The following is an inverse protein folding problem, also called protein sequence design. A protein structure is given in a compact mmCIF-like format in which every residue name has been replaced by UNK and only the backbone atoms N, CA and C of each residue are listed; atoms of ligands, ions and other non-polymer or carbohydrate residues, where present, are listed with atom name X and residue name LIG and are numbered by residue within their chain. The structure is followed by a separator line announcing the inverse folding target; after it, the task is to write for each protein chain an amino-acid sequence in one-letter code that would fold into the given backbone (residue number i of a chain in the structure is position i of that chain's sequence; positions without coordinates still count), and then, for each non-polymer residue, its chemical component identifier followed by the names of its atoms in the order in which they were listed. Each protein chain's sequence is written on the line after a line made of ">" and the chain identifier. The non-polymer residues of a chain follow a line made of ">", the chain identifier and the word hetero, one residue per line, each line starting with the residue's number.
data_IF_035987645218
#
_entry.id   IF_035987645218
#
_cell.length_a   1.000
_cell.length_b   1.000
_cell.length_c   1.000
_cell.angle_alpha   90.00
_cell.angle_beta   90.00
_cell.angle_gamma   90.00
#
_symmetry.space_group_name_H-M   'P 1'
#
loop_
_entity.id
_entity.type
_entity.pdbx_description
1 polymer ?
#
# COMPACT_ATOMS: atom_id res chain seq x y z
N UNK A 1 13.26 -1.27 22.76
CA UNK A 1 14.69 -1.11 22.90
C UNK A 1 15.15 -1.14 21.16
N UNK A 2 15.48 0.15 20.65
CA UNK A 2 16.30 0.16 19.33
C UNK A 2 15.97 1.68 19.23
N UNK A 3 16.36 2.82 19.88
CA UNK A 3 15.71 4.02 19.45
C UNK A 3 17.02 5.12 20.07
N UNK A 4 18.49 4.45 19.78
CA UNK A 4 19.12 5.22 19.90
C UNK A 4 20.83 5.48 19.02
N UNK A 5 20.21 5.08 18.24
CA UNK A 5 21.41 4.96 16.82
C UNK A 5 21.35 6.35 16.50
N UNK A 6 22.19 7.84 17.07
CA UNK A 6 22.77 9.21 16.43
C UNK A 6 23.37 8.93 15.50
N UNK A 7 22.75 8.97 14.16
CA UNK A 7 23.87 8.38 13.06
C UNK A 7 24.19 10.34 12.59
N UNK A 8 25.14 10.93 13.39
CA UNK A 8 25.65 12.12 12.57
C UNK A 8 26.63 12.05 11.16
N UNK A 9 26.29 11.70 10.51
CA UNK A 9 26.58 11.37 8.99
C UNK A 9 25.78 12.27 7.95
N UNK A 10 26.21 12.68 6.70
CA UNK A 10 25.63 13.61 6.11
C UNK A 10 24.08 12.87 5.49
N UNK A 11 23.43 13.72 5.62
CA UNK A 11 21.82 14.01 5.12
C UNK A 11 22.34 13.44 3.45
N UNK A 12 21.91 12.72 2.59
CA UNK A 12 22.13 12.70 1.21
C UNK A 12 20.81 13.99 1.21
N UNK A 13 21.01 14.76 0.15
CA UNK A 13 19.97 15.18 -0.37
C UNK A 13 19.78 14.72 -1.57
N UNK A 14 17.92 14.14 -1.41
CA UNK A 14 17.70 13.24 -2.59
C UNK A 14 17.80 14.06 -3.92
N UNK A 15 18.38 14.11 -5.03
CA UNK A 15 17.75 14.77 -6.28
C UNK A 15 16.16 15.06 -6.72
N UNK A 16 15.32 14.66 -5.93
CA UNK A 16 14.28 14.70 -6.04
C UNK A 16 13.78 15.74 -4.96
N UNK A 17 14.55 15.86 -4.06
CA UNK A 17 14.23 17.00 -2.19
C UNK A 17 14.91 18.09 -2.77
N UNK A 18 15.72 18.24 -3.85
CA UNK A 18 16.21 19.52 -4.30
C UNK A 18 15.58 20.01 -5.02
N UNK A 19 14.65 19.49 -5.91
CA UNK A 19 13.42 19.61 -6.95
C UNK A 19 12.02 19.68 -6.68
N UNK A 20 11.88 18.90 -5.62
CA UNK A 20 10.13 19.24 -4.99
C UNK A 20 10.15 19.95 -3.53
N UNK A 21 11.65 20.00 -2.84
CA UNK A 21 11.43 21.22 -1.28
C UNK A 21 11.49 22.39 -1.90
N UNK A 22 11.50 23.37 -2.89
CA UNK A 22 11.54 24.72 -3.48
C UNK A 22 9.78 24.67 -3.89
N UNK A 23 9.21 23.81 -4.35
CA UNK A 23 7.86 23.82 -5.36
C UNK A 23 7.00 24.18 -3.82
N UNK A 24 7.45 22.88 -2.73
CA UNK A 24 6.55 22.78 -1.55
C UNK A 24 6.83 23.87 -1.09
N UNK A 25 8.15 24.54 -0.47
CA UNK A 25 8.00 25.78 0.21
C UNK A 25 7.25 26.55 -0.50
N UNK A 26 7.38 27.00 -1.97
CA UNK A 26 6.50 28.23 -2.43
C UNK A 26 4.97 27.97 -2.33
N UNK A 27 4.40 26.58 -1.48
CA UNK A 27 3.01 26.02 -0.99
C UNK A 27 2.60 26.24 -0.25
N UNK A 28 3.86 25.97 0.65
CA UNK A 28 3.48 25.89 2.41
C UNK A 28 4.90 25.66 3.20
N UNK A 29 5.46 26.40 3.91
CA UNK A 29 6.05 26.20 4.71
C UNK A 29 5.39 26.29 6.35
N UNK A 30 5.84 24.78 7.46
CA UNK A 30 4.71 24.90 8.94
C UNK A 30 5.64 24.84 9.46
N UNK A 31 5.47 25.12 10.83
CA UNK A 31 6.40 24.97 12.00
C UNK A 31 5.92 23.34 12.50
N UNK A 32 7.28 22.44 12.19
CA UNK A 32 6.72 20.99 12.62
C UNK A 32 7.04 20.90 13.61
N UNK A 33 8.08 21.70 14.49
CA UNK A 33 8.36 21.66 15.97
C UNK A 33 6.81 21.88 16.71
N UNK A 34 6.43 22.92 16.45
CA UNK A 34 5.46 23.43 17.28
C UNK A 34 4.18 22.36 17.38
N UNK A 35 3.94 21.91 15.78
CA UNK A 35 2.84 21.14 15.38
C UNK A 35 3.17 19.88 16.15
N UNK A 36 4.61 19.09 16.22
CA UNK A 36 4.79 17.98 16.92
C UNK A 36 4.55 18.35 18.40
N UNK A 37 4.78 19.58 18.92
CA UNK A 37 4.94 19.86 20.94
C UNK A 37 3.17 19.94 21.18
N UNK A 38 2.14 20.29 20.28
CA UNK A 38 0.78 20.43 20.59
C UNK A 38 0.17 18.83 20.16
N UNK A 39 0.78 18.26 19.40
CA UNK A 39 0.17 16.83 18.97
C UNK A 39 0.77 15.70 19.67
N UNK A 40 1.82 16.02 21.23
CA UNK A 40 2.76 15.53 21.78
C UNK A 40 2.05 16.00 23.44
N UNK A 41 1.26 16.79 23.58
CA UNK A 41 0.92 17.73 24.57
C UNK A 41 1.55 17.95 25.50
N UNK A 42 2.31 18.61 24.73
CA UNK A 42 3.61 19.60 25.63
C UNK A 42 3.11 21.09 25.41
N UNK A 43 2.17 21.35 24.49
CA UNK A 43 1.85 22.84 24.42
C UNK A 43 0.43 22.77 24.02
N UNK A 44 -0.16 23.61 24.45
CA UNK A 44 -2.07 24.32 23.96
C UNK A 44 -1.99 25.31 23.22
N UNK A 45 -3.00 24.77 22.21
CA UNK A 45 -3.40 25.80 20.97
C UNK A 45 -3.77 27.15 21.44
N UNK A 46 -3.32 28.10 21.13
CA UNK A 46 -3.80 29.00 21.69
C UNK A 46 -3.99 30.06 19.89
N UNK A 47 -5.70 30.41 20.50
CA UNK A 47 -5.86 31.30 19.04
C UNK A 47 -5.49 31.87 18.21
N UNK A 48 -4.15 32.69 18.86
CA UNK A 48 -3.24 34.09 18.03
C UNK A 48 -1.89 33.11 17.25
N UNK A 49 -1.54 31.75 17.50
CA UNK A 49 -0.62 31.56 16.62
C UNK A 49 -0.60 30.60 15.49
N UNK A 50 -0.36 31.29 14.73
CA UNK A 50 -0.32 30.51 12.88
C UNK A 50 0.77 29.66 13.28
N UNK A 51 0.72 28.41 12.80
CA UNK A 51 1.60 27.51 12.70
C UNK A 51 2.21 27.71 10.99
N UNK A 52 1.70 28.42 10.39
CA UNK A 52 2.22 28.94 8.54
C UNK A 52 3.40 29.84 8.99
N UNK A 53 4.65 29.10 8.50
CA UNK A 53 5.81 30.38 8.62
C UNK A 53 6.33 30.67 7.11
N UNK A 54 5.73 30.27 5.59
CA UNK A 54 5.79 31.01 4.46
C UNK A 54 5.34 30.01 3.66
N UNK A 55 5.12 30.25 2.66
CA UNK A 55 4.42 30.19 1.40
C UNK A 55 3.06 30.94 1.00
N UNK A 56 2.37 30.58 -0.09
CA UNK A 56 1.39 31.25 -0.12
C UNK A 56 0.24 31.28 0.62
N UNK A 57 0.01 30.48 1.50
CA UNK A 57 -1.12 30.83 2.45
C UNK A 57 -0.31 31.72 3.45
N UNK A 58 0.47 31.88 3.84
CA UNK A 58 1.15 33.33 4.96
C UNK A 58 0.40 34.65 4.84
N UNK A 59 -0.23 35.00 5.66
CA UNK A 59 -0.85 36.13 5.97
C UNK A 59 -2.39 36.12 5.39
N UNK A 60 -3.11 35.05 5.09
CA UNK A 60 -4.39 35.08 4.13
C UNK A 60 -5.36 34.84 5.40
N UNK A 61 -6.75 35.29 5.01
CA UNK A 61 -7.56 35.56 6.19
C UNK A 61 -8.06 34.12 6.60
N UNK A 62 -7.47 32.92 6.23
CA UNK A 62 -7.52 31.79 6.32
C UNK A 62 -7.37 31.24 7.68
N UNK A 63 -7.75 30.57 8.39
CA UNK A 63 -7.67 29.51 9.47
C UNK A 63 -6.77 28.48 9.15
N UNK A 64 -5.75 28.10 10.06
CA UNK A 64 -4.91 27.30 9.55
C UNK A 64 -5.37 25.38 9.39
N UNK A 65 -6.57 25.58 10.14
CA UNK A 65 -7.61 24.39 10.19
C UNK A 65 -7.72 23.96 8.27
N UNK A 66 -8.34 25.34 7.50
CA UNK A 66 -9.03 25.89 6.28
C UNK A 66 -7.81 25.28 5.56
N UNK A 67 -6.34 25.71 5.79
CA UNK A 67 -4.90 25.89 4.95
C UNK A 67 -4.86 24.53 4.70
N UNK A 68 -4.88 23.66 5.73
CA UNK A 68 -5.07 22.54 6.03
C UNK A 68 -5.62 21.62 5.46
N UNK A 69 -6.80 21.63 5.15
CA UNK A 69 -7.81 20.76 4.62
C UNK A 69 -7.04 20.95 3.14
N UNK A 70 -7.03 22.52 2.61
CA UNK A 70 -6.83 22.65 1.11
C UNK A 70 -5.50 22.19 0.51
N UNK A 71 -4.64 22.19 1.72
CA UNK A 71 -2.99 21.16 0.71
C UNK A 71 -3.56 19.73 0.77
N UNK A 72 -3.85 19.09 1.99
CA UNK A 72 -4.49 17.96 1.72
C UNK A 72 -5.57 17.24 1.24
N UNK A 73 -6.53 18.34 0.39
CA UNK A 73 -7.35 18.30 -0.54
C UNK A 73 -6.00 18.13 -2.24
N UNK A 74 -5.79 19.16 -2.04
CA UNK A 74 -4.45 19.40 -3.44
C UNK A 74 -3.58 18.12 -3.22
N UNK A 75 -2.61 17.95 -1.96
CA UNK A 75 -1.89 16.73 -2.52
C UNK A 75 -2.67 15.42 -2.55
N UNK A 76 -3.91 15.11 -2.07
CA UNK A 76 -4.82 13.72 -2.91
C UNK A 76 -4.27 13.86 -4.14
N UNK A 77 -4.98 14.75 -4.96
CA UNK A 77 -5.47 15.31 -5.72
C UNK A 77 -3.97 14.46 -6.79
N UNK A 78 -2.65 15.32 -6.78
CA UNK A 78 -1.60 15.61 -6.77
C UNK A 78 -1.14 13.44 -6.90
N UNK A 79 -0.99 13.23 -5.68
CA UNK A 79 -1.00 12.30 -5.41
C UNK A 79 -1.53 10.90 -6.86
N UNK A 80 -2.93 11.11 -6.51
CA UNK A 80 -4.23 9.94 -7.73
C UNK A 80 -3.42 10.07 -9.04
N UNK A 81 -3.32 11.85 -9.74
CA UNK A 81 -3.22 11.68 -10.51
C UNK A 81 -1.26 11.40 -11.14
N UNK A 82 -0.60 11.26 -9.94
CA UNK A 82 0.73 10.64 -10.21
C UNK A 82 0.58 8.91 -10.07
N UNK A 83 -0.30 8.26 -9.71
CA UNK A 83 -0.47 6.88 -9.73
C UNK A 83 -0.76 6.09 -11.09
N UNK A 84 -2.28 7.09 -11.58
CA UNK A 84 -2.85 7.28 -12.94
C UNK A 84 -1.68 7.16 -13.58
N UNK A 85 -0.77 8.05 -14.03
CA UNK A 85 0.02 8.86 -14.73
C UNK A 85 1.74 7.56 -14.27
N UNK A 86 1.84 7.36 -13.49
CA UNK A 86 2.71 5.96 -13.83
C UNK A 86 2.07 4.70 -13.83
N UNK A 87 1.20 4.51 -13.85
CA UNK A 87 0.28 3.14 -13.91
C UNK A 87 0.64 3.13 -15.63
N UNK A 88 -0.24 4.52 -16.29
CA UNK A 88 -0.05 3.97 -17.77
C UNK A 88 0.86 4.45 -18.02
N UNK A 89 2.03 4.90 -17.77
CA UNK A 89 3.28 4.76 -18.41
C UNK A 89 3.64 3.92 -18.06
N UNK A 90 3.64 3.26 -16.99
CA UNK A 90 4.44 1.57 -17.00
C UNK A 90 3.48 0.29 -18.20
N UNK A 91 2.25 0.77 -17.76
CA UNK A 91 1.17 -0.16 -19.19
C UNK A 91 1.83 0.19 -20.41
N UNK A 92 2.77 1.61 -20.76
CA UNK A 92 2.96 1.72 -22.05
C UNK A 92 4.29 0.96 -22.52
N UNK A 93 5.18 1.05 -21.25
CA UNK A 93 6.44 0.57 -21.31
C UNK A 93 6.45 -0.85 -21.54
N UNK A 94 5.57 -1.59 -20.95
CA UNK A 94 5.14 -2.97 -20.99
C UNK A 94 4.50 -3.62 -22.05
N UNK A 95 3.06 -3.03 -22.32
CA UNK A 95 2.67 -3.47 -23.38
C UNK A 95 2.86 -2.70 -25.33
N UNK A 96 4.36 -2.05 -24.99
CA UNK A 96 4.79 -1.46 -26.35
C UNK A 96 6.28 -1.95 -26.80
N UNK A 97 6.84 -0.95 -27.20
CA UNK A 97 8.17 -1.36 -27.99
C UNK A 97 8.63 -3.03 -26.46
N UNK A 98 8.95 -2.87 -25.69
CA UNK A 98 9.34 -3.56 -24.41
C UNK A 98 8.73 -5.23 -24.58
N UNK A 99 7.29 -5.45 -25.18
CA UNK A 99 6.95 -6.54 -24.83
C UNK A 99 7.25 -7.74 -25.49
N UNK A 100 8.09 -7.83 -26.23
CA UNK A 100 9.07 -8.86 -27.04
C UNK A 100 9.70 -9.44 -26.02
N UNK A 101 10.96 -8.32 -25.27
CA UNK A 101 11.89 -8.61 -24.66
C UNK A 101 11.40 -9.15 -23.22
N UNK A 102 9.86 -8.62 -22.73
CA UNK A 102 8.93 -9.03 -21.67
C UNK A 102 9.34 -10.36 -21.67
N UNK A 103 8.55 -10.85 -22.62
CA UNK A 103 8.16 -12.16 -23.17
C UNK A 103 8.84 -13.26 -23.22
N UNK A 104 10.38 -12.68 -23.86
CA UNK A 104 11.46 -13.59 -23.74
C UNK A 104 12.12 -13.99 -22.41
N UNK A 105 11.84 -12.94 -21.15
CA UNK A 105 12.50 -12.84 -20.25
C UNK A 105 11.42 -13.95 -19.47
N UNK A 106 10.34 -13.32 -19.52
CA UNK A 106 9.45 -14.19 -18.61
C UNK A 106 9.18 -15.88 -19.22
N UNK A 107 9.62 -16.30 -20.05
CA UNK A 107 10.00 -17.57 -20.42
C UNK A 107 10.63 -18.07 -20.43
N UNK A 108 11.84 -17.47 -19.72
CA UNK A 108 12.84 -18.49 -19.08
C UNK A 108 12.99 -19.81 -18.33
N UNK A 109 12.75 -19.21 -16.84
CA UNK A 109 12.89 -20.33 -15.96
C UNK A 109 11.92 -19.56 -14.90
N UNK A 110 10.50 -19.92 -14.55
CA UNK A 110 9.76 -19.07 -13.71
C UNK A 110 10.46 -19.41 -12.62
N UNK A 111 11.04 -20.19 -11.65
CA UNK A 111 11.60 -19.56 -10.38
C UNK A 111 13.12 -18.87 -10.37
N UNK A 112 13.49 -18.45 -11.30
CA UNK A 112 14.86 -17.37 -11.79
C UNK A 112 13.74 -16.37 -11.59
N UNK A 113 12.77 -16.34 -12.46
CA UNK A 113 12.31 -14.89 -12.32
C UNK A 113 11.57 -14.71 -11.32
N UNK A 114 10.78 -15.34 -10.28
CA UNK A 114 10.27 -15.02 -9.27
C UNK A 114 11.71 -14.46 -8.43
N UNK A 115 13.04 -15.22 -8.12
CA UNK A 115 13.71 -15.02 -7.12
C UNK A 115 14.43 -13.77 -7.90
N UNK A 116 14.76 -13.71 -8.95
CA UNK A 116 15.08 -12.05 -9.08
C UNK A 116 14.26 -10.97 -9.16
N UNK A 117 12.86 -10.83 -9.38
CA UNK A 117 12.12 -10.28 -8.90
C UNK A 117 11.96 -9.75 -7.55
N UNK A 118 11.53 -11.03 -6.93
CA UNK A 118 11.26 -10.50 -5.46
C UNK A 118 12.99 -10.28 -4.39
N UNK A 119 14.06 -10.48 -5.11
CA UNK A 119 15.33 -10.32 -4.40
C UNK A 119 15.56 -9.11 -4.77
N UNK A 120 15.60 -8.98 -5.89
CA UNK A 120 15.81 -7.63 -6.78
C UNK A 120 15.09 -6.21 -6.17
N UNK A 121 13.99 -6.33 -6.26
CA UNK A 121 12.78 -5.28 -5.66
C UNK A 121 13.61 -5.13 -4.20
N UNK A 122 13.77 -6.12 -3.04
CA UNK A 122 14.31 -5.24 -2.03
C UNK A 122 15.61 -5.53 -1.59
N UNK A 123 16.44 -5.58 -2.81
CA UNK A 123 17.49 -5.13 -2.98
C UNK A 123 17.87 -3.70 -3.24
N UNK A 124 17.21 -3.31 -4.47
CA UNK A 124 17.06 -1.98 -4.44
C UNK A 124 16.16 -0.97 -3.52
N UNK A 125 15.57 -1.57 -2.44
CA UNK A 125 14.66 -0.63 -1.43
C UNK A 125 16.11 -0.76 -0.43
N UNK A 126 16.87 -1.90 -0.27
CA UNK A 126 17.81 -1.69 0.61
C UNK A 126 18.97 -0.21 0.14
N UNK A 127 19.61 -0.37 -1.47
CA UNK A 127 20.32 0.34 -1.80
C UNK A 127 19.64 1.70 -1.91
N UNK A 128 18.52 2.07 -1.83
CA UNK A 128 18.17 3.29 -1.78
C UNK A 128 17.83 3.81 -0.26
N UNK A 129 17.69 3.43 0.49
CA UNK A 129 17.84 3.18 1.84
C UNK A 129 19.26 3.96 2.60
N UNK A 130 20.07 2.97 2.16
CA UNK A 130 21.69 3.40 2.86
C UNK A 130 21.89 4.42 2.19
N UNK A 131 21.78 5.05 0.91
CA UNK A 131 21.46 6.27 -0.05
C UNK A 131 20.96 7.23 1.25
N UNK A 132 19.95 6.80 1.42
CA UNK A 132 19.01 8.20 2.74
C UNK A 132 20.30 8.39 3.90
N UNK A 133 20.87 7.55 4.40
CA UNK A 133 21.73 7.53 5.66
C UNK A 133 20.68 7.49 7.12
N UNK A 134 19.14 7.17 6.57
CA UNK A 134 18.21 6.80 7.79
C UNK A 134 18.86 5.74 8.57
N UNK A 135 19.13 5.69 10.06
CA UNK A 135 19.03 4.21 10.97
C UNK A 135 17.85 3.48 10.70
N UNK A 136 16.46 4.12 10.72
CA UNK A 136 14.90 3.64 10.70
C UNK A 136 14.66 3.43 9.29
N UNK A 137 15.03 4.02 8.17
CA UNK A 137 15.10 3.56 6.68
C UNK A 137 15.85 1.90 6.41
N UNK A 138 17.14 2.01 7.06
CA UNK A 138 17.34 0.79 6.78
C UNK A 138 17.46 -0.50 7.20
N UNK A 139 17.03 0.16 8.93
CA UNK A 139 16.52 -0.76 9.52
C UNK A 139 15.10 -2.03 8.64
N UNK A 140 13.85 -1.09 8.35
CA UNK A 140 13.12 -1.75 7.42
C UNK A 140 13.48 -2.40 6.33
N UNK A 141 14.27 -1.65 5.51
CA UNK A 141 14.29 -2.26 4.26
C UNK A 141 15.51 -3.58 4.66
N UNK A 142 16.10 -3.80 5.35
CA UNK A 142 16.83 -4.99 6.01
C UNK A 142 15.90 -6.19 6.51
N UNK A 143 14.78 -5.51 7.25
CA UNK A 143 13.92 -6.28 7.74
C UNK A 143 13.01 -7.32 6.11
N UNK A 144 12.47 -6.54 5.26
CA UNK A 144 11.97 -6.64 4.43
C UNK A 144 13.01 -7.18 3.46
N UNK A 145 14.13 -7.31 3.11
CA UNK A 145 15.26 -8.16 2.84
C UNK A 145 15.16 -9.63 3.09
N UNK A 146 15.38 -9.41 4.38
CA UNK A 146 15.65 -10.96 5.00
C UNK A 146 14.28 -11.68 4.85
N UNK A 147 13.39 -11.03 5.38
CA UNK A 147 11.86 -11.88 5.13
C UNK A 147 11.96 -12.35 3.90
N UNK A 148 12.15 -11.37 2.61
CA UNK A 148 11.96 -12.30 1.30
C UNK A 148 13.23 -13.44 0.97
N UNK A 149 13.86 -13.05 1.63
CA UNK A 149 15.58 -14.29 1.36
C UNK A 149 15.56 -15.23 2.46
N UNK A 150 14.75 -15.31 3.37
CA UNK A 150 14.18 -16.78 4.32
C UNK A 150 12.85 -16.89 3.38
N UNK A 151 11.85 -15.79 3.28
CA UNK A 151 10.77 -16.51 2.34
C UNK A 151 11.11 -17.65 1.03
N UNK A 152 12.28 -17.25 0.00
CA UNK A 152 12.82 -18.05 -0.97
C UNK A 152 13.35 -19.30 -0.54
N UNK A 153 13.98 -19.01 0.34
CA UNK A 153 14.47 -20.38 1.56
C UNK A 153 13.56 -21.56 1.66
N UNK A 154 12.22 -21.02 2.61
CA UNK A 154 11.65 -21.66 3.11
C UNK A 154 9.71 -22.48 1.97
N UNK A 155 9.88 -21.48 0.94
CA UNK A 155 9.01 -21.71 0.11
C UNK A 155 9.49 -22.51 -1.09
N UNK A 156 10.82 -21.62 -1.27
CA UNK A 156 11.44 -22.65 -2.86
C UNK A 156 11.83 -23.99 -2.07
N UNK A 157 12.54 -24.62 -1.10
CA UNK A 157 12.85 -26.40 -1.46
C UNK A 157 11.98 -26.76 -0.84
N UNK A 158 10.88 -26.24 -0.31
CA UNK A 158 10.09 -27.45 0.37
C UNK A 158 8.62 -27.16 -1.00
N UNK A 159 8.62 -28.56 -1.69
CA UNK A 159 7.53 -28.61 -2.68
C UNK A 159 6.36 -28.31 -1.97
N UNK A 160 6.03 -29.14 -0.60
CA UNK A 160 4.59 -29.09 -0.12
C UNK A 160 3.88 -27.75 0.21
N UNK A 161 5.33 -26.49 0.52
CA UNK A 161 4.49 -25.20 0.62
C UNK A 161 4.41 -24.57 -0.43
N UNK A 162 4.78 -24.66 -1.05
CA UNK A 162 4.75 -24.35 -2.43
C UNK A 162 3.46 -24.21 -3.44
N UNK A 163 2.51 -25.30 -3.15
CA UNK A 163 1.09 -25.64 -4.29
C UNK A 163 0.01 -25.10 -3.22
N UNK A 164 -0.24 -24.47 -1.76
CA UNK A 164 -1.55 -23.75 -2.30
C UNK A 164 -1.07 -22.57 -2.54
N UNK A 165 0.15 -21.87 -2.14
CA UNK A 165 1.13 -20.30 -2.71
C UNK A 165 0.33 -20.49 -4.16
N UNK A 166 1.28 -21.39 -5.19
CA UNK A 166 0.63 -21.09 -6.05
C UNK A 166 -0.69 -21.57 -7.16
N UNK A 167 -1.29 -22.10 -6.30
CA UNK A 167 -2.98 -22.61 -6.50
C UNK A 167 -3.61 -21.20 -6.23
N UNK A 168 -3.38 -20.13 -5.24
CA UNK A 168 -3.89 -19.27 -4.75
C UNK A 168 -3.14 -17.99 -5.48
N UNK A 169 -1.97 -18.17 -6.31
CA UNK A 169 -1.95 -16.53 -7.56
C UNK A 169 -2.91 -17.20 -8.07
N UNK A 170 -2.74 -17.97 -9.06
CA UNK A 170 -3.98 -18.32 -10.26
C UNK A 170 -4.93 -18.07 -10.34
N UNK A 171 -5.36 -18.30 -8.75
CA UNK A 171 -6.71 -17.94 -8.48
C UNK A 171 -7.33 -16.85 -8.38
N UNK A 172 -6.00 -15.73 -7.86
CA UNK A 172 -6.15 -14.36 -7.74
C UNK A 172 -6.06 -13.87 -9.26
N UNK A 173 -4.97 -13.87 -10.13
CA UNK A 173 -4.69 -13.75 -11.09
C UNK A 173 -6.11 -14.09 -11.98
N UNK A 174 -6.78 -15.03 -12.51
CA UNK A 174 -7.79 -15.52 -12.92
C UNK A 174 -8.92 -13.98 -12.21
N UNK A 175 -8.83 -14.40 -10.88
CA UNK A 175 -9.82 -13.27 -11.05
C UNK A 175 -10.16 -11.80 -11.28
N UNK A 176 -9.03 -10.90 -11.50
CA UNK A 176 -7.80 -9.86 -11.77
C UNK A 176 -8.44 -9.65 -13.41
N UNK A 177 -8.20 -10.83 -13.75
CA UNK A 177 -8.42 -11.11 -15.67
C UNK A 177 -9.91 -11.03 -15.85
N UNK A 178 -10.44 -11.28 -15.07
CA UNK A 178 -11.67 -11.47 -15.23
C UNK A 178 -12.55 -10.49 -15.11
N UNK A 179 -12.30 -9.97 -13.69
CA UNK A 179 -13.00 -8.49 -13.44
C UNK A 179 -11.82 -7.81 -13.06
N UNK A 180 -11.69 -6.53 -13.33
CA UNK A 180 -10.25 -5.67 -12.75
C UNK A 180 -10.66 -5.26 -11.54
N UNK A 181 -12.29 -5.11 -11.14
CA UNK A 181 -12.33 -4.55 -9.85
C UNK A 181 -12.09 -5.58 -8.93
N UNK A 182 -12.02 -6.70 -9.24
CA UNK A 182 -11.36 -7.68 -7.93
C UNK A 182 -10.11 -7.39 -7.28
N UNK A 183 -9.11 -7.28 -8.18
CA UNK A 183 -7.92 -6.67 -7.17
C UNK A 183 -7.82 -5.43 -6.74
N UNK A 184 -8.72 -4.57 -7.01
CA UNK A 184 -8.75 -3.27 -6.05
C UNK A 184 -9.29 -3.75 -4.77
N UNK A 185 -10.27 -4.48 -4.71
CA UNK A 185 -11.44 -5.07 -3.93
C UNK A 185 -10.35 -5.85 -3.12
N UNK A 186 -9.05 -6.83 -3.35
CA UNK A 186 -8.61 -7.48 -3.17
C UNK A 186 -7.71 -6.85 -2.27
N UNK A 187 -6.83 -5.44 -2.87
CA UNK A 187 -6.11 -4.90 -2.08
C UNK A 187 -7.10 -4.26 -0.98
N UNK A 188 -8.10 -3.60 -0.73
CA UNK A 188 -9.13 -2.70 -0.08
C UNK A 188 -9.44 -3.93 1.14
N UNK A 189 -9.48 -4.96 0.70
CA UNK A 189 -9.92 -6.01 2.09
C UNK A 189 -8.49 -6.21 2.91
N UNK A 190 -7.50 -6.52 1.61
CA UNK A 190 -6.46 -7.06 2.74
C UNK A 190 -5.34 -6.04 3.33
N UNK A 191 -5.32 -4.68 2.92
CA UNK A 191 -4.45 -3.76 3.21
C UNK A 191 -5.02 -2.63 3.84
N UNK A 192 -6.26 -2.86 4.45
CA UNK A 192 -7.21 -1.48 4.63
C UNK A 192 -8.01 -2.08 5.65
N UNK A 193 -9.03 -2.66 5.29
CA UNK A 193 -9.80 -3.41 6.04
C UNK A 193 -9.57 -3.98 6.98
N UNK A 194 -8.79 -5.66 6.63
CA UNK A 194 -8.45 -6.55 7.70
C UNK A 194 -7.50 -5.84 8.55
N UNK A 195 -6.18 -5.33 8.12
CA UNK A 195 -5.44 -4.60 9.30
C UNK A 195 -6.36 -3.02 9.80
N UNK A 196 -7.09 -2.56 9.57
CA UNK A 196 -8.07 -1.66 10.25
C UNK A 196 -8.89 -2.50 11.22
N UNK A 197 -9.75 -3.50 10.91
CA UNK A 197 -10.29 -4.10 11.84
C UNK A 197 -9.68 -4.95 12.99
N UNK A 198 -8.13 -5.39 12.68
CA UNK A 198 -7.14 -5.80 13.60
C UNK A 198 -6.87 -4.61 14.91
N UNK A 199 -6.02 -3.25 13.86
CA UNK A 199 -6.30 -2.40 14.77
C UNK A 199 -7.36 -2.08 15.63
N UNK A 200 -8.18 -1.48 15.39
CA UNK A 200 -9.81 -1.57 16.21
C UNK A 200 -9.58 -2.62 16.98
N UNK A 201 -9.63 -3.91 17.15
CA UNK A 201 -9.69 -5.07 17.88
C UNK A 201 -8.58 -5.02 18.87
N UNK A 202 -7.67 -4.83 18.80
CA UNK A 202 -6.45 -4.83 19.17
C UNK A 202 -6.55 -3.48 20.55
N UNK A 203 -7.01 -2.20 19.90
CA UNK A 203 -7.00 -0.83 20.76
C UNK A 203 -8.47 -1.60 21.61
N UNK A 204 -9.69 -1.59 21.24
CA UNK A 204 -10.71 -2.32 22.25
C UNK A 204 -10.49 -2.92 23.49
N UNK A 205 -9.54 -4.01 23.07
CA UNK A 205 -9.53 -5.30 23.73
C UNK A 205 -8.55 -4.86 24.90
N UNK A 206 -7.55 -4.21 24.53
CA UNK A 206 -6.31 -3.60 25.64
C UNK A 206 -6.48 -2.19 26.22
N UNK A 207 -8.05 -1.75 26.29
CA UNK A 207 -8.38 -0.43 26.36
C UNK A 207 -8.64 -0.99 28.21
N UNK A 208 -8.25 0.34 29.18
CA UNK A 208 -7.88 1.13 30.21
C UNK A 208 -9.61 0.02 31.44
N UNK A 209 -10.95 1.19 29.98
CA UNK A 209 -11.86 0.84 30.70
C UNK A 209 -12.52 -0.89 30.19
N UNK A 210 -13.31 -1.42 31.34
CA UNK A 210 -14.08 -2.91 31.04
C UNK A 210 -14.82 -2.91 30.48
N UNK A 211 -15.78 -1.78 30.19
CA UNK A 211 -16.90 -1.90 29.48
C UNK A 211 -16.52 -2.22 28.26
N UNK A 212 -15.45 -1.21 27.53
CA UNK A 212 -14.55 -1.19 26.29
C UNK A 212 -13.61 -2.53 26.07
N UNK A 213 -13.15 -3.32 27.18
CA UNK A 213 -12.36 -4.17 26.36
C UNK A 213 -13.94 -6.08 26.50
N UNK A 214 -15.55 -5.35 27.22
CA UNK A 214 -15.87 -6.79 26.87
C UNK A 214 -16.66 -6.36 25.52
N UNK A 215 -16.64 -5.28 25.29
CA UNK A 215 -17.51 -4.89 23.18
C UNK A 215 -16.00 -5.28 22.85
N UNK A 216 -14.71 -5.10 23.30
CA UNK A 216 -13.82 -5.75 22.30
C UNK A 216 -13.82 -7.16 21.96
N UNK A 217 -13.90 -8.32 22.98
CA UNK A 217 -14.05 -9.64 22.86
C UNK A 217 -15.07 -9.88 22.49
N UNK A 218 -16.42 -9.34 22.62
CA UNK A 218 -17.89 -9.74 21.53
C UNK A 218 -17.77 -9.62 20.30
N UNK A 219 -16.65 -8.38 19.72
CA UNK A 219 -16.55 -7.85 18.49
C UNK A 219 -15.41 -9.11 17.88
N UNK A 220 -14.93 -9.15 18.45
CA UNK A 220 -13.78 -10.17 18.08
C UNK A 220 -14.22 -11.98 17.45
N UNK A 221 -15.46 -11.95 18.60
CA UNK A 221 -15.83 -13.22 18.73
C UNK A 221 -16.82 -13.30 17.12
N UNK A 222 -18.07 -12.05 16.60
CA UNK A 222 -18.38 -11.86 15.73
C UNK A 222 -17.58 -12.08 14.54
N UNK A 223 -16.65 -11.27 14.84
CA UNK A 223 -15.52 -11.34 13.60
C UNK A 223 -14.99 -12.21 13.21
N UNK A 224 -14.78 -13.43 14.16
CA UNK A 224 -14.23 -14.93 13.86
C UNK A 224 -15.49 -15.74 13.50
N UNK A 225 -16.60 -15.48 14.18
CA UNK A 225 -17.70 -16.17 13.58
C UNK A 225 -18.35 -16.11 12.36
N UNK A 226 -18.55 -14.62 12.39
CA UNK A 226 -18.53 -14.47 10.25
C UNK A 226 -17.63 -14.83 9.74
N UNK A 227 -16.19 -14.90 10.08
CA UNK A 227 -14.82 -15.26 9.00
C UNK A 227 -15.20 -16.93 9.28
N UNK A 228 -15.74 -17.16 10.16
CA UNK A 228 -15.85 -18.92 9.92
C UNK A 228 -16.75 -19.40 8.71
N UNK A 229 -17.97 -18.58 9.12
CA UNK A 229 -19.11 -18.62 8.58
C UNK A 229 -19.40 -18.59 7.06
N UNK A 230 -18.49 -17.55 6.70
CA UNK A 230 -18.00 -17.20 5.58
C UNK A 230 -17.02 -17.91 4.48
N UNK A 231 -16.23 -18.91 5.57
CA UNK A 231 -15.21 -19.92 5.00
C UNK A 231 -16.15 -21.19 4.74
N UNK A 232 -16.95 -21.07 5.75
CA UNK A 232 -17.81 -22.35 5.59
C UNK A 232 -18.56 -22.38 4.26
N UNK A 233 -19.55 -21.14 4.23
CA UNK A 233 -19.96 -20.84 2.73
C UNK A 233 -19.21 -21.15 1.55
N UNK A 234 -18.26 -20.52 1.61
CA UNK A 234 -17.69 -20.64 0.64
C UNK A 234 -16.66 -22.15 -0.31
N UNK A 235 -16.56 -22.89 1.00
CA UNK A 235 -16.04 -23.91 0.87
C UNK A 235 -17.11 -25.08 0.84
N UNK A 236 -18.44 -25.03 1.27
CA UNK A 236 -18.90 -26.43 1.48
C UNK A 236 -20.43 -25.67 0.83
N UNK A 237 -20.93 -24.22 0.93
CA UNK A 237 -22.57 -23.80 0.51
C UNK A 237 -22.49 -23.41 -0.73
N UNK A 238 -21.74 -24.03 -1.83
CA UNK A 238 -21.67 -23.66 -2.88
C UNK A 238 -21.36 -22.37 -3.59
N UNK A 239 -20.68 -21.17 -2.34
CA UNK A 239 -20.03 -19.75 -2.68
C UNK A 239 -19.01 -19.35 -4.05
N UNK A 240 -18.25 -20.69 -3.40
CA UNK A 240 -17.41 -20.54 -4.69
C UNK A 240 -17.59 -20.65 -5.93
N UNK A 241 -19.06 -21.26 -6.10
CA UNK A 241 -19.79 -21.53 -7.65
C UNK A 241 -20.40 -20.47 -7.66
N UNK A 242 -20.51 -19.67 -7.62
CA UNK A 242 -21.45 -18.06 -7.25
C UNK A 242 -20.51 -17.08 -7.55
N UNK A 243 -19.31 -17.27 -6.72
CA UNK A 243 -18.05 -16.02 -7.42
C UNK A 243 -17.41 -16.74 -8.49
N UNK A 244 -17.34 -17.76 -8.97
CA UNK A 244 -16.73 -18.31 -10.23
C UNK A 244 -17.65 -18.00 -11.16
N UNK A 245 -18.92 -18.30 -11.07
CA UNK A 245 -20.03 -18.08 -12.00
C UNK A 245 -20.13 -16.94 -12.62
N UNK A 246 -20.22 -15.56 -11.59
CA UNK A 246 -19.97 -14.19 -11.77
C UNK A 246 -18.78 -13.79 -12.33
N UNK A 247 -17.32 -13.95 -12.14
CA UNK A 247 -16.47 -13.86 -12.62
C UNK A 247 -16.98 -14.24 -13.96
N UNK A 248 -17.04 -15.19 -14.13
CA UNK A 248 -17.24 -15.92 -15.89
C UNK A 248 -18.12 -15.58 -16.60
N UNK A 249 -19.47 -14.54 -15.81
CA UNK A 249 -20.09 -14.00 -16.50
C UNK A 249 -19.51 -12.29 -16.88
N UNK A 250 -18.59 -11.89 -15.94
CA UNK A 250 -17.76 -10.81 -16.61
C UNK A 250 -16.84 -10.66 -17.50
N UNK A 251 -16.15 -11.52 -17.49
CA UNK A 251 -15.43 -11.85 -18.52
C UNK A 251 -15.79 -12.13 -20.03
N UNK A 252 -17.27 -13.26 -19.94
CA UNK A 252 -18.10 -12.55 -21.17
C UNK A 252 -18.95 -11.32 -22.16
N UNK A 253 -18.91 -10.60 -20.75
CA UNK A 253 -19.99 -8.85 -21.12
C UNK A 253 -18.27 -8.11 -21.41
N UNK A 254 -17.28 -8.26 -20.70
CA UNK A 254 -15.65 -7.68 -21.48
C UNK A 254 -15.38 -8.02 -22.83
N UNK A 255 -15.32 -10.28 -23.04
CA UNK A 255 -14.91 -10.08 -24.36
C UNK A 255 -15.90 -9.70 -25.42
N UNK A 256 -17.15 -9.90 -24.98
CA UNK A 256 -18.58 -9.11 -26.21
C UNK A 256 -18.34 -7.15 -26.48
N UNK A 257 -17.86 -6.70 -25.79
CA UNK A 257 -17.54 -5.60 -25.62
C UNK A 257 -16.14 -5.26 -26.65
N UNK A 258 -15.30 -6.10 -26.39
CA UNK A 258 -13.63 -5.73 -26.96
C UNK A 258 -13.75 -6.04 -28.31
N UNK A 259 -15.06 -7.33 -28.66
CA UNK A 259 -15.30 -7.66 -30.46
C UNK A 259 -16.22 -6.75 -30.63
N UNK A 260 -17.07 -6.35 -29.98
CA UNK A 260 -17.75 -5.10 -30.65
C UNK A 260 -16.96 -3.74 -31.02
N UNK A 261 -16.39 -3.49 -30.01
CA UNK A 261 -15.26 -2.35 -30.68
C UNK A 261 -14.25 -2.90 -31.81
N UNK A 262 -13.97 -3.34 -31.72
CA UNK A 262 -12.92 -4.24 -33.11
C UNK A 262 -13.89 -4.16 -34.32
N UNK A 263 -15.47 -4.43 -34.18
CA UNK A 263 -16.19 -4.21 -35.55
C UNK A 263 -16.47 -2.90 -36.12
N UNK A 264 -16.14 -1.85 -34.80
CA UNK A 264 -16.89 -0.83 -35.19
C UNK A 264 -15.54 -0.21 -35.72
N UNK A 265 -14.49 -0.49 -35.62
CA UNK A 265 -12.94 0.43 -35.83
C UNK A 265 -12.63 -0.27 -37.36
#
# INVERSE_FOLDING_TARGET
>A
AMSNAKTSSGAFKSPVDVIVNPLTEKIIDVDRSAIYDVATGKSTCVLATSFIKKGAFKGTSMSDGSVGAIVVCMGFVILVCALLSLVKMLAKLFLGPTKKLVARVLNYNGYVNILVANLGTTATALLASLVTGKSDAVAIALVHFWFNVFGIFLFYPIPITRKPILSWARSLAFFSVSWPFSAALFLLVLFIVAPGIGLGLVYMCTADATVTQVFGWIIMSVVALSGVGIAFWYSKKGGREIWYSFLERKRHERDIRQHHQLAVA
#
